data_IF_054911145290
#
_entry.id   IF_054911145290
#
_cell.length_a   1.000
_cell.length_b   1.000
_cell.length_c   1.000
_cell.angle_alpha   90.00
_cell.angle_beta   90.00
_cell.angle_gamma   90.00
#
_symmetry.space_group_name_H-M   'P 1'
#
loop_
_entity.id
_entity.type
_entity.pdbx_description
1 polymer ?
#
# COMPACT_ATOMS: atom_id res chain seq x y z
N UNK A 1 5.53 -2.67 27.80
CA UNK A 1 5.24 -2.55 26.50
C UNK A 1 5.86 -1.35 26.11
N UNK A 2 6.99 -1.62 25.66
CA UNK A 2 8.53 -0.42 24.81
C UNK A 2 7.67 0.51 23.96
N UNK A 3 6.98 1.65 23.75
CA UNK A 3 6.98 2.43 22.91
C UNK A 3 8.18 2.33 21.60
N UNK A 4 7.98 1.63 20.57
CA UNK A 4 8.40 1.89 19.69
C UNK A 4 9.12 3.34 19.57
N UNK A 5 10.57 3.56 19.45
CA UNK A 5 11.05 4.65 19.87
C UNK A 5 10.22 5.57 18.22
N UNK A 6 9.39 6.65 18.59
CA UNK A 6 9.42 7.69 16.91
C UNK A 6 10.68 8.22 16.19
N UNK A 7 11.22 6.94 15.41
CA UNK A 7 12.23 7.49 14.60
C UNK A 7 12.05 8.71 13.86
N UNK A 8 12.26 9.55 14.11
CA UNK A 8 11.71 11.14 13.10
C UNK A 8 13.43 10.31 11.63
N UNK A 9 13.08 10.74 10.70
CA UNK A 9 13.63 10.88 9.68
C UNK A 9 13.32 12.30 8.89
N UNK A 10 14.50 13.09 7.92
CA UNK A 10 14.55 13.70 7.35
C UNK A 10 14.25 13.33 5.87
N UNK A 11 13.36 14.07 5.07
CA UNK A 11 13.18 13.66 3.66
C UNK A 11 14.07 15.46 3.43
N UNK A 12 14.69 15.30 2.10
CA UNK A 12 15.03 16.00 1.39
C UNK A 12 15.13 16.51 -0.17
N UNK A 13 14.44 17.40 -0.26
CA UNK A 13 13.62 17.93 -2.16
C UNK A 13 14.57 18.95 -2.30
N UNK A 14 15.37 19.05 -3.46
CA UNK A 14 15.89 20.02 -4.23
C UNK A 14 14.64 20.77 -5.24
N UNK A 15 14.34 21.82 -5.05
CA UNK A 15 13.75 22.53 -6.56
C UNK A 15 14.13 23.24 -7.24
N UNK A 16 13.67 23.59 -8.15
CA UNK A 16 14.02 24.56 -9.37
C UNK A 16 13.03 26.06 -9.25
N UNK A 17 13.35 26.70 -9.02
CA UNK A 17 12.85 28.06 -8.75
C UNK A 17 11.07 28.28 -9.32
N UNK A 18 11.17 27.38 -10.36
CA UNK A 18 9.76 27.52 -11.27
C UNK A 18 8.98 26.80 -10.47
N UNK A 19 9.93 25.37 -10.22
CA UNK A 19 8.53 24.66 -9.21
C UNK A 19 8.12 24.88 -7.55
N UNK A 20 9.35 25.81 -7.34
CA UNK A 20 8.99 26.32 -5.82
C UNK A 20 7.80 27.41 -5.94
N UNK A 21 8.31 28.40 -7.24
CA UNK A 21 6.81 29.09 -7.10
C UNK A 21 5.29 28.83 -7.57
N UNK A 22 5.85 27.67 -8.12
CA UNK A 22 4.11 26.74 -8.69
C UNK A 22 3.86 26.38 -7.47
N UNK A 23 4.45 25.71 -6.49
CA UNK A 23 3.85 24.90 -5.80
C UNK A 23 3.52 25.97 -4.33
N UNK A 24 4.13 27.08 -4.30
CA UNK A 24 3.86 28.48 -3.37
C UNK A 24 2.39 28.77 -3.59
N UNK A 25 2.39 29.07 -4.89
CA UNK A 25 0.97 29.44 -5.52
C UNK A 25 -0.18 28.25 -4.84
N UNK A 26 0.12 27.48 -5.42
CA UNK A 26 -0.64 26.06 -5.08
C UNK A 26 -1.06 26.24 -3.54
N UNK A 27 -0.12 26.10 -2.51
CA UNK A 27 -0.08 26.11 -0.92
C UNK A 27 -1.14 27.24 -0.43
N UNK A 28 -0.81 28.30 -1.11
CA UNK A 28 -1.47 29.95 -1.08
C UNK A 28 -3.34 29.29 -1.51
N UNK A 29 -3.65 28.89 -2.74
CA UNK A 29 -4.61 28.91 -3.14
C UNK A 29 -5.21 27.72 -2.23
N UNK A 30 -4.93 26.78 -1.77
CA UNK A 30 -5.21 25.58 -1.08
C UNK A 30 -5.39 25.65 0.75
N UNK A 31 -4.84 26.67 0.63
CA UNK A 31 -4.79 27.29 2.54
C UNK A 31 -3.50 26.83 3.52
N UNK A 32 -2.91 26.12 3.22
CA UNK A 32 -1.91 25.52 3.65
C UNK A 32 -0.93 26.52 4.08
N UNK A 33 -0.19 26.69 5.28
CA UNK A 33 0.28 27.45 5.97
C UNK A 33 1.74 27.74 5.73
N UNK A 34 2.32 26.63 5.01
CA UNK A 34 3.64 26.29 4.10
C UNK A 34 3.76 25.74 3.26
N UNK A 35 4.96 26.00 2.57
CA UNK A 35 5.04 25.08 1.18
C UNK A 35 5.11 23.65 1.72
N UNK A 36 6.54 23.42 2.66
CA UNK A 36 6.09 21.73 3.35
C UNK A 36 4.90 21.22 3.78
N UNK A 37 3.92 21.68 4.24
CA UNK A 37 2.52 21.46 4.77
C UNK A 37 1.88 21.05 3.53
N UNK A 38 1.57 22.20 2.61
CA UNK A 38 1.28 21.64 1.51
C UNK A 38 1.81 20.31 0.40
N UNK A 39 2.84 20.52 0.26
CA UNK A 39 3.66 19.19 -0.21
C UNK A 39 3.72 17.62 0.73
N UNK A 40 4.03 17.70 1.63
CA UNK A 40 3.91 16.74 2.73
C UNK A 40 1.86 16.09 2.49
N UNK A 41 1.16 17.15 2.46
CA UNK A 41 -0.19 16.65 2.33
C UNK A 41 -0.62 16.13 1.00
N UNK A 42 0.14 16.94 0.16
CA UNK A 42 -0.10 16.36 -1.78
C UNK A 42 0.67 14.58 -1.89
N UNK A 43 1.65 14.49 -1.30
CA UNK A 43 2.40 13.13 -1.03
C UNK A 43 1.79 12.37 -0.87
N UNK A 44 1.45 12.42 0.59
CA UNK A 44 0.30 11.70 1.50
C UNK A 44 -0.95 11.16 0.47
N UNK A 45 -1.62 12.13 -0.13
CA UNK A 45 -2.89 11.66 -0.33
C UNK A 45 -2.49 10.60 -1.44
N UNK A 46 -1.44 11.05 -2.67
CA UNK A 46 -1.10 10.23 -3.61
C UNK A 46 -0.67 9.29 -3.17
N UNK A 47 -0.08 8.94 -2.80
CA UNK A 47 0.70 7.89 -1.95
C UNK A 47 0.22 7.08 -1.53
N UNK A 48 -1.13 7.07 -0.82
CA UNK A 48 -2.46 6.68 -0.58
C UNK A 48 -3.31 5.66 -1.75
N UNK A 49 -3.51 7.25 -2.44
CA UNK A 49 -4.16 5.98 -4.07
C UNK A 49 -3.22 5.01 -4.67
N UNK A 50 -1.53 5.58 -4.62
CA UNK A 50 -1.08 4.25 -5.18
C UNK A 50 -1.27 2.93 -4.22
N UNK A 51 -1.07 3.47 -2.94
CA UNK A 51 -1.09 1.66 -1.86
C UNK A 51 -2.69 1.56 -2.32
N UNK A 52 -3.76 2.31 -2.39
CA UNK A 52 -4.64 1.78 -2.64
C UNK A 52 -5.14 0.33 -3.89
N UNK A 53 -4.37 1.65 -5.16
CA UNK A 53 -4.87 1.02 -6.50
C UNK A 53 -3.86 -0.27 -6.31
N UNK A 54 -2.67 -0.36 -5.48
CA UNK A 54 -2.16 -1.54 -5.65
C UNK A 54 -2.72 -2.56 -5.35
N UNK A 55 -2.72 -2.83 -4.18
CA UNK A 55 -3.61 -3.33 -2.93
C UNK A 55 -4.65 -3.85 -3.08
N UNK A 56 -5.45 -3.10 -4.13
CA UNK A 56 -6.74 -3.30 -5.12
C UNK A 56 -6.62 -4.63 -5.21
N UNK A 57 -6.95 -6.50 -4.47
CA UNK A 57 -7.02 -7.48 -4.82
C UNK A 57 -8.46 -7.92 -6.06
N UNK A 58 -9.16 -7.20 -6.07
CA UNK A 58 -10.57 -7.34 -6.47
C UNK A 58 -11.04 -6.40 -7.18
N UNK A 59 -10.10 -5.82 -8.12
CA UNK A 59 -10.59 -4.56 -9.20
C UNK A 59 -11.66 -5.29 -10.35
N UNK A 60 -11.35 -6.62 -10.88
CA UNK A 60 -12.59 -6.93 -11.68
C UNK A 60 -13.67 -7.50 -11.12
N UNK A 61 -14.66 -7.79 -12.09
CA UNK A 61 -15.79 -8.53 -11.72
C UNK A 61 -15.44 -10.14 -11.71
N UNK A 62 -14.74 -10.57 -13.18
CA UNK A 62 -13.83 -11.76 -12.57
C UNK A 62 -13.06 -12.05 -11.46
N UNK A 63 -12.64 -11.72 -10.71
CA UNK A 63 -11.65 -11.69 -9.61
C UNK A 63 -12.52 -12.10 -8.28
N UNK A 64 -13.11 -10.89 -8.47
CA UNK A 64 -14.79 -11.03 -7.92
C UNK A 64 -15.44 -12.71 -7.46
N UNK A 65 -15.84 -12.94 -8.85
CA UNK A 65 -16.65 -14.05 -9.09
C UNK A 65 -15.61 -15.48 -8.71
N UNK A 66 -14.48 -15.17 -9.67
CA UNK A 66 -13.62 -16.30 -9.18
C UNK A 66 -13.33 -16.58 -7.16
N UNK A 67 -12.78 -15.44 -6.46
CA UNK A 67 -12.92 -15.60 -5.14
C UNK A 67 -13.71 -15.61 -4.48
N UNK A 68 -15.13 -15.48 -4.39
CA UNK A 68 -16.68 -15.74 -4.27
C UNK A 68 -16.82 -17.23 -4.52
N UNK A 69 -17.11 -18.02 -5.72
CA UNK A 69 -16.73 -19.32 -6.13
C UNK A 69 -16.27 -20.30 -5.23
N UNK A 70 -14.70 -19.40 -5.11
CA UNK A 70 -13.75 -20.04 -4.32
C UNK A 70 -13.78 -20.54 -2.89
N UNK A 71 -14.65 -19.27 -1.97
CA UNK A 71 -15.15 -19.23 -0.51
C UNK A 71 -15.72 -20.11 -0.13
N UNK A 72 -17.24 -20.00 -1.92
CA UNK A 72 -18.72 -20.48 -1.37
C UNK A 72 -18.69 -22.69 -2.14
N UNK A 73 -17.70 -22.31 -2.76
CA UNK A 73 -17.63 -24.27 -3.37
C UNK A 73 -16.59 -24.50 -2.77
N UNK A 74 -16.63 -24.88 -1.81
CA UNK A 74 -15.82 -25.84 -0.62
C UNK A 74 -15.24 -27.27 -1.72
N UNK A 75 -14.27 -26.57 -2.52
CA UNK A 75 -13.58 -27.80 -3.39
C UNK A 75 -12.58 -28.96 -2.71
N UNK A 76 -12.16 -30.08 -2.89
CA UNK A 76 -11.47 -30.40 -2.07
C UNK A 76 -10.00 -30.29 -2.49
N UNK A 77 -8.89 -29.92 -1.87
CA UNK A 77 -7.24 -29.45 -2.56
C UNK A 77 -6.78 -30.88 -3.27
N UNK A 78 -6.34 -30.45 -4.44
CA UNK A 78 -5.61 -31.22 -5.40
C UNK A 78 -4.85 -32.22 -4.78
N UNK A 79 -4.63 -33.24 -5.59
CA UNK A 79 -3.13 -34.50 -4.77
C UNK A 79 -1.77 -33.88 -4.90
N UNK A 80 -1.37 -33.11 -5.52
CA UNK A 80 -0.39 -31.74 -5.61
C UNK A 80 -0.02 -31.29 -4.50
N UNK A 81 -1.31 -31.03 -4.08
CA UNK A 81 -1.39 -29.47 -2.68
C UNK A 81 -1.22 -30.43 -1.67
N UNK A 82 -2.13 -31.56 -1.26
CA UNK A 82 -1.92 -32.35 -0.24
C UNK A 82 -0.91 -33.29 -0.18
N UNK A 83 0.19 -33.09 -1.10
CA UNK A 83 1.59 -33.98 -0.94
C UNK A 83 2.25 -32.49 -0.57
N UNK A 84 2.30 -31.36 -0.73
CA UNK A 84 3.44 -30.06 -1.11
C UNK A 84 3.01 -29.67 0.68
N UNK A 85 1.54 -29.83 1.17
CA UNK A 85 1.38 -29.95 2.75
C UNK A 85 2.20 -30.99 3.45
N UNK A 86 1.48 -32.05 3.00
CA UNK A 86 2.61 -33.62 3.84
C UNK A 86 3.83 -33.29 3.89
N UNK A 87 4.92 -32.72 2.91
CA UNK A 87 6.09 -32.61 2.68
C UNK A 87 6.37 -31.09 3.73
N UNK A 88 5.77 -30.39 3.77
CA UNK A 88 6.00 -28.91 4.68
C UNK A 88 6.02 -29.12 6.48
N UNK A 89 4.63 -29.93 6.73
CA UNK A 89 4.19 -30.89 7.87
C UNK A 89 5.54 -32.27 9.10
N UNK A 90 6.43 -32.32 7.45
CA UNK A 90 7.46 -33.65 7.65
C UNK A 90 8.67 -32.47 8.47
N UNK A 91 9.07 -31.72 7.37
CA UNK A 91 10.23 -30.90 7.60
C UNK A 91 10.21 -30.00 8.78
N UNK A 92 8.61 -30.01 9.50
CA UNK A 92 8.82 -29.27 10.75
C UNK A 92 8.85 -30.10 12.19
N UNK A 93 9.07 -31.62 11.98
CA UNK A 93 9.21 -32.55 13.12
C UNK A 93 10.73 -32.56 12.97
N UNK A 94 11.55 -32.32 12.36
CA UNK A 94 12.86 -33.05 11.61
C UNK A 94 13.55 -31.22 12.49
#
# INVERSE_FOLDING_TARGET
MKYAELKLSRFELRLSEKERLFFEKASEISGHKTLSAFVMFALKKHAKEVIEEHERFLTSEKDKEIFFDAILKVNEPEVKLKKAASKYLKNLKD
#
